data_IF_065007253845
#
_entry.id   IF_065007253845
#
_cell.length_a   1.000
_cell.length_b   1.000
_cell.length_c   1.000
_cell.angle_alpha   90.00
_cell.angle_beta   90.00
_cell.angle_gamma   90.00
#
_symmetry.space_group_name_H-M   'P 1'
#
loop_
_entity.id
_entity.type
_entity.pdbx_description
1 polymer ?
#
# COMPACT_ATOMS: atom_id res chain seq x y z
N UNK A 1 14.91 9.61 3.15
CA UNK A 1 13.83 9.74 4.53
C UNK A 1 12.59 9.10 4.07
N UNK A 2 12.23 8.00 4.64
CA UNK A 2 10.77 7.62 4.35
C UNK A 2 9.95 8.28 5.36
N UNK A 3 8.74 8.54 4.14
CA UNK A 3 7.40 9.57 4.73
C UNK A 3 6.81 8.55 6.14
N UNK A 4 6.76 9.04 7.31
CA UNK A 4 5.63 7.75 8.04
C UNK A 4 4.31 8.17 8.32
N UNK A 5 3.68 9.63 7.82
CA UNK A 5 2.68 10.00 7.55
C UNK A 5 1.47 9.20 7.58
N UNK A 6 0.65 9.09 7.79
CA UNK A 6 -0.65 8.44 7.75
C UNK A 6 -0.96 9.10 6.23
N UNK A 7 -1.28 8.65 5.07
CA UNK A 7 -1.87 8.95 3.62
C UNK A 7 -2.58 8.30 3.04
N UNK A 8 -3.48 8.73 1.92
CA UNK A 8 -3.85 7.84 1.24
C UNK A 8 -3.33 7.26 0.28
N UNK A 9 -3.11 6.25 -0.21
CA UNK A 9 -2.25 5.20 -1.40
C UNK A 9 -2.56 5.89 -2.90
N UNK A 10 -1.70 6.39 -3.78
CA UNK A 10 -2.15 6.36 -5.03
C UNK A 10 -2.01 5.15 -5.89
N UNK A 11 -2.72 5.01 -6.82
CA UNK A 11 -2.88 3.65 -7.35
C UNK A 11 -3.38 2.68 -6.79
N UNK A 12 -4.44 2.41 -5.77
CA UNK A 12 -4.53 1.38 -4.86
C UNK A 12 -4.97 -0.04 -5.98
N UNK A 13 -4.29 -1.15 -5.79
CA UNK A 13 -4.46 -1.88 -6.50
C UNK A 13 -5.21 -3.32 -5.42
N UNK A 14 -5.71 -4.29 -5.53
CA UNK A 14 -6.62 -4.81 -4.90
C UNK A 14 -5.36 -6.20 -5.35
N UNK A 15 -4.85 -6.80 -4.55
CA UNK A 15 -3.34 -7.39 -4.64
C UNK A 15 -4.02 -9.17 -3.75
N UNK A 16 -3.21 -10.41 -3.98
CA UNK A 16 -3.70 -11.81 -3.30
C UNK A 16 -1.98 -11.55 -2.76
N UNK A 17 -2.21 -11.54 -1.72
CA UNK A 17 -0.28 -12.05 -0.91
C UNK A 17 -0.03 -13.22 -1.50
N UNK A 18 1.06 -13.44 -1.04
CA UNK A 18 1.51 -14.76 -1.23
C UNK A 18 0.77 -15.79 -0.26
N UNK A 19 0.71 -14.81 1.07
CA UNK A 19 -0.35 -15.85 1.79
C UNK A 19 -1.77 -16.00 1.80
N UNK A 20 -2.20 -16.26 0.57
CA UNK A 20 -3.55 -16.55 0.34
C UNK A 20 -4.31 -15.22 0.67
N UNK A 21 -4.21 -14.30 1.13
CA UNK A 21 -4.82 -12.65 2.14
C UNK A 21 -5.07 -11.45 1.11
N UNK A 22 -6.21 -11.04 1.25
CA UNK A 22 -6.39 -10.26 -0.03
C UNK A 22 -5.59 -8.76 0.81
N UNK A 23 -5.13 -7.64 -0.06
CA UNK A 23 -4.23 -6.61 0.29
C UNK A 23 -4.54 -5.66 -0.78
N UNK A 24 -4.39 -4.44 0.04
CA UNK A 24 -4.79 -3.31 -1.46
C UNK A 24 -3.03 -2.60 -1.10
N UNK A 25 -2.85 -3.09 -2.44
CA UNK A 25 -1.18 -2.43 -2.67
C UNK A 25 -1.34 -1.27 -3.58
N UNK A 26 -0.65 0.24 -2.89
CA UNK A 26 -0.56 1.42 -3.51
C UNK A 26 0.74 1.92 -3.83
N UNK A 27 0.78 3.36 -4.04
CA UNK A 27 2.35 3.81 -3.97
C UNK A 27 2.13 5.26 -2.92
N UNK A 28 3.15 5.50 -2.22
CA UNK A 28 3.13 7.09 -1.23
C UNK A 28 3.23 7.53 -2.71
N UNK A 29 2.09 9.29 -2.65
CA UNK A 29 2.54 10.09 -3.88
C UNK A 29 3.15 10.65 -3.47
N UNK A 30 3.83 11.27 -2.44
CA UNK A 30 4.89 11.62 -1.82
C UNK A 30 6.85 11.38 -1.64
N UNK A 31 6.63 9.80 -1.54
CA UNK A 31 8.02 9.40 -1.42
C UNK A 31 7.94 8.58 -2.13
N UNK A 32 6.75 7.98 -2.77
CA UNK A 32 7.22 7.01 -4.18
C UNK A 32 7.27 5.47 -3.28
N UNK A 33 7.48 5.57 -2.71
CA UNK A 33 7.17 3.83 -1.87
C UNK A 33 6.14 3.07 -1.53
N UNK A 34 6.17 1.73 -1.98
CA UNK A 34 4.86 0.87 -1.96
C UNK A 34 4.42 0.80 -0.74
N UNK A 35 3.02 0.83 -0.65
CA UNK A 35 2.41 0.95 0.78
C UNK A 35 1.44 -0.55 0.27
N UNK A 36 1.47 -1.50 1.23
CA UNK A 36 0.28 -2.14 1.43
C UNK A 36 -0.22 -2.10 2.50
N UNK A 37 -1.55 -2.19 2.41
CA UNK A 37 -2.86 -2.16 3.62
C UNK A 37 -3.09 -3.54 3.11
N UNK A 38 -3.01 -4.37 4.16
CA UNK A 38 -3.62 -5.76 4.55
C UNK A 38 -4.64 -5.43 5.73
N UNK A 39 -6.07 -5.96 5.48
CA UNK A 39 -6.71 -5.69 6.18
C UNK A 39 -8.31 -5.60 4.99
N UNK A 40 -8.90 -6.84 5.21
CA UNK A 40 -10.58 -6.89 5.84
C UNK A 40 -10.86 -6.52 7.19
#
# INVERSE_FOLDING_TARGET
MKCKAKREMKDPKKITMKNGKPATQGTCPKCGTKMFKIGG
#
